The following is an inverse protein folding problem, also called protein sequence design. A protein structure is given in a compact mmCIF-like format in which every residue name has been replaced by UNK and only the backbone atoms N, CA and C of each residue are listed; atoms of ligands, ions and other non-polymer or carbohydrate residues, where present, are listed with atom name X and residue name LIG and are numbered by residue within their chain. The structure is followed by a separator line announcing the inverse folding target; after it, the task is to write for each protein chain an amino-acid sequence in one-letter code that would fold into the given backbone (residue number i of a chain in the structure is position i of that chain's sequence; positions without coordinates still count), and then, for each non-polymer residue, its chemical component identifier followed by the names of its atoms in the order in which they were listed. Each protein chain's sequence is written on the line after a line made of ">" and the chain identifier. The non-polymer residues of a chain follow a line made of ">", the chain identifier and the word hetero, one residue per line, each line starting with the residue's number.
data_IF_254883569430
#
_entry.id   IF_254883569430
#
_cell.length_a   1.000
_cell.length_b   1.000
_cell.length_c   1.000
_cell.angle_alpha   90.00
_cell.angle_beta   90.00
_cell.angle_gamma   90.00
#
_symmetry.space_group_name_H-M   'P 1'
#
loop_
_entity.id
_entity.type
_entity.pdbx_description
1 polymer ?
#
# COMPACT_ATOMS: atom_id res chain seq x y z
N UNK A 1 35.54 36.02 -45.50
CA UNK A 1 35.09 37.48 -46.13
C UNK A 1 34.19 38.03 -44.34
N UNK A 2 34.56 38.68 -43.98
CA UNK A 2 35.24 39.70 -43.38
C UNK A 2 34.75 41.08 -44.49
N UNK A 3 34.09 42.11 -43.86
CA UNK A 3 34.25 42.96 -42.80
C UNK A 3 32.79 43.05 -42.54
N UNK A 4 32.53 44.01 -41.71
CA UNK A 4 32.89 45.53 -40.94
C UNK A 4 32.28 46.33 -41.77
N UNK A 5 32.04 47.53 -41.41
CA UNK A 5 31.20 48.00 -39.44
C UNK A 5 30.71 49.44 -39.50
N UNK A 6 30.82 49.69 -38.64
CA UNK A 6 30.24 51.19 -37.97
C UNK A 6 29.16 52.54 -38.66
N UNK A 7 28.73 52.69 -37.55
CA UNK A 7 28.74 54.70 -37.48
C UNK A 7 27.32 54.38 -38.00
N UNK A 8 26.58 56.22 -37.93
CA UNK A 8 26.56 56.68 -36.78
C UNK A 8 25.59 57.92 -36.61
N UNK A 9 24.43 58.24 -35.92
CA UNK A 9 23.72 59.17 -35.50
C UNK A 9 24.51 61.19 -35.84
N UNK A 10 23.10 61.65 -36.94
CA UNK A 10 23.26 63.14 -36.42
C UNK A 10 22.18 63.35 -37.17
N UNK A 11 20.82 64.32 -36.49
CA UNK A 11 20.60 65.49 -36.19
C UNK A 11 20.22 66.40 -37.36
N UNK A 12 19.36 66.94 -37.34
CA UNK A 12 18.62 68.56 -36.65
C UNK A 12 17.19 68.89 -36.90
N UNK A 13 16.39 69.25 -36.20
CA UNK A 13 15.07 70.51 -36.35
C UNK A 13 15.15 70.51 -37.78
N UNK A 14 13.43 70.70 -37.78
CA UNK A 14 12.30 71.53 -37.41
C UNK A 14 10.99 71.54 -38.49
N UNK A 15 9.36 71.54 -38.33
CA UNK A 15 8.61 72.23 -37.14
C UNK A 15 7.36 72.23 -37.91
N UNK A 16 6.57 72.43 -36.82
CA UNK A 16 4.94 72.70 -37.12
C UNK A 16 4.11 71.20 -37.37
N UNK A 17 3.34 70.62 -36.49
CA UNK A 17 2.12 71.30 -35.58
C UNK A 17 1.12 71.02 -36.38
N UNK A 18 0.32 70.12 -36.14
CA UNK A 18 -1.34 70.28 -35.89
C UNK A 18 -1.41 69.01 -34.73
N UNK A 19 -2.36 69.41 -33.97
CA UNK A 19 -3.16 68.80 -32.08
C UNK A 19 -3.97 67.81 -32.85
N UNK A 20 -4.32 66.72 -32.86
CA UNK A 20 -5.15 65.21 -32.51
C UNK A 20 -5.22 64.77 -31.39
N UNK A 21 -6.25 64.38 -30.47
CA UNK A 21 -6.27 64.26 -29.21
C UNK A 21 -6.15 62.43 -28.91
N UNK A 22 -5.14 62.07 -28.94
CA UNK A 22 -5.34 60.07 -29.17
C UNK A 22 -5.30 59.82 -27.75
N UNK A 23 -6.69 60.14 -26.61
CA UNK A 23 -6.63 59.42 -25.41
C UNK A 23 -6.03 57.69 -25.25
N UNK A 24 -5.37 57.24 -25.00
CA UNK A 24 -4.35 56.35 -24.29
C UNK A 24 -5.35 55.54 -23.42
N UNK A 25 -6.29 54.67 -24.03
CA UNK A 25 -7.19 54.47 -22.93
C UNK A 25 -6.56 52.83 -22.49
N UNK A 26 -5.72 52.73 -21.39
CA UNK A 26 -5.04 51.50 -20.98
C UNK A 26 -6.21 50.73 -20.34
N UNK A 27 -6.51 49.97 -21.02
CA UNK A 27 -7.43 48.39 -20.79
C UNK A 27 -6.19 48.01 -19.77
N UNK A 28 -6.58 48.21 -18.73
CA UNK A 28 -6.12 47.13 -17.59
C UNK A 28 -6.84 46.11 -17.74
N UNK A 29 -6.42 44.95 -18.47
CA UNK A 29 -7.01 44.03 -18.49
C UNK A 29 -6.91 42.90 -17.23
N UNK A 30 -7.68 43.05 -16.37
CA UNK A 30 -7.60 42.32 -14.92
C UNK A 30 -7.78 40.75 -15.30
N UNK A 31 -7.04 39.99 -15.08
CA UNK A 31 -6.48 38.83 -15.49
C UNK A 31 -7.74 38.48 -14.14
N UNK A 32 -8.63 38.73 -14.24
CA UNK A 32 -9.91 37.82 -12.84
C UNK A 32 -9.74 36.43 -12.81
N UNK A 33 -8.44 35.91 -12.58
CA UNK A 33 -7.99 34.78 -12.41
C UNK A 33 -9.08 33.58 -11.46
N UNK A 34 -9.75 32.77 -12.59
CA UNK A 34 -11.10 31.79 -11.68
C UNK A 34 -10.55 30.79 -10.94
N UNK A 35 -9.98 32.04 -9.53
CA UNK A 35 -9.72 31.03 -8.62
C UNK A 35 -10.49 29.93 -8.12
N UNK A 36 -9.99 28.98 -8.57
CA UNK A 36 -10.57 27.55 -8.30
C UNK A 36 -11.22 27.61 -6.82
N UNK A 37 -12.51 27.39 -6.53
CA UNK A 37 -12.92 27.77 -4.85
C UNK A 37 -12.88 26.41 -4.16
N UNK A 38 -11.95 27.03 -3.16
CA UNK A 38 -11.43 26.09 -2.00
C UNK A 38 -12.31 24.59 -1.46
N UNK A 39 -11.57 23.67 -2.17
CA UNK A 39 -12.62 22.25 -1.61
C UNK A 39 -12.76 21.90 0.00
N UNK A 40 -13.74 21.58 0.06
CA UNK A 40 -14.36 21.80 0.99
C UNK A 40 -14.37 19.92 1.37
N UNK A 41 -14.52 20.17 2.93
CA UNK A 41 -15.23 18.15 3.51
C UNK A 41 -16.46 18.15 3.49
N UNK A 42 -17.27 17.56 2.89
CA UNK A 42 -18.89 17.65 2.05
C UNK A 42 -19.54 17.29 3.60
N UNK A 43 -18.65 16.43 5.10
CA UNK A 43 -19.34 16.90 6.21
C UNK A 43 -21.12 15.96 6.17
N UNK A 44 -21.50 15.12 4.93
CA UNK A 44 -22.33 14.39 5.07
C UNK A 44 -22.31 13.47 6.10
N UNK A 45 -23.76 13.13 6.71
CA UNK A 45 -23.92 12.10 7.28
C UNK A 45 -23.79 10.16 6.99
N UNK A 46 -23.03 9.46 7.67
CA UNK A 46 -22.55 8.28 7.02
C UNK A 46 -23.98 7.70 6.53
N UNK A 47 -23.64 6.97 5.35
CA UNK A 47 -25.18 6.13 4.84
C UNK A 47 -24.72 4.53 5.67
N UNK A 48 -25.73 3.61 5.68
CA UNK A 48 -25.99 2.51 6.22
C UNK A 48 -24.72 1.27 5.63
N UNK A 49 -24.32 0.80 6.35
CA UNK A 49 -22.74 0.27 6.08
C UNK A 49 -21.73 1.06 6.22
N UNK A 50 -21.73 2.41 6.28
CA UNK A 50 -20.28 3.09 6.33
C UNK A 50 -20.00 2.73 7.40
N UNK A 51 -18.24 3.10 7.81
CA UNK A 51 -17.57 3.31 9.28
C UNK A 51 -18.15 4.43 9.90
N UNK A 52 -18.51 5.78 9.08
CA UNK A 52 -19.00 6.83 9.23
C UNK A 52 -17.53 7.89 10.21
N UNK A 53 -17.82 8.35 11.18
CA UNK A 53 -16.88 9.19 12.04
C UNK A 53 -16.99 8.22 13.20
N UNK A 54 -15.43 7.65 13.62
CA UNK A 54 -15.15 7.39 14.89
C UNK A 54 -14.23 8.37 15.58
N UNK A 55 -14.08 8.23 16.77
CA UNK A 55 -15.13 8.15 17.96
C UNK A 55 -16.15 8.88 17.52
N UNK A 56 -17.93 8.37 17.55
CA UNK A 56 -18.61 8.94 17.50
C UNK A 56 -18.90 10.31 17.96
N UNK A 57 -19.49 11.27 18.09
CA UNK A 57 -19.26 12.69 18.20
C UNK A 57 -19.55 12.60 19.80
N UNK A 58 -18.44 12.98 21.12
CA UNK A 58 -19.07 13.10 22.31
C UNK A 58 -18.83 11.86 22.78
N UNK A 59 -19.26 10.68 22.67
CA UNK A 59 -19.00 9.36 23.31
C UNK A 59 -17.85 9.01 23.67
N UNK A 60 -17.68 7.93 24.55
CA UNK A 60 -16.45 7.28 25.11
C UNK A 60 -15.49 6.73 24.25
N UNK A 61 -13.99 6.84 24.06
CA UNK A 61 -13.38 5.79 23.37
C UNK A 61 -12.77 4.56 23.86
N UNK A 62 -13.49 3.38 23.44
CA UNK A 62 -13.55 1.83 24.02
C UNK A 62 -11.63 1.58 24.19
N UNK A 63 -10.63 2.11 23.52
CA UNK A 63 -9.65 1.96 22.93
C UNK A 63 -8.67 3.94 23.43
N UNK A 64 -7.17 3.85 24.48
CA UNK A 64 -6.55 4.67 24.32
C UNK A 64 -5.01 4.39 23.53
N UNK A 65 -4.66 5.54 22.64
CA UNK A 65 -5.66 6.25 21.94
C UNK A 65 -6.65 5.82 21.18
N UNK A 66 -7.68 6.59 20.86
CA UNK A 66 -8.73 6.15 20.19
C UNK A 66 -8.18 5.59 18.46
N UNK A 67 -8.92 5.36 17.43
CA UNK A 67 -8.69 5.13 16.25
C UNK A 67 -9.30 6.13 15.84
N UNK A 68 -9.20 7.28 15.09
CA UNK A 68 -10.17 8.24 14.53
C UNK A 68 -10.45 7.40 13.09
N UNK A 69 -11.48 8.28 12.80
CA UNK A 69 -11.92 7.18 11.13
C UNK A 69 -13.17 8.43 10.57
N UNK A 70 -13.09 9.01 9.22
CA UNK A 70 -14.13 9.44 8.61
C UNK A 70 -14.76 8.79 7.14
N UNK A 71 -15.09 9.88 7.01
CA UNK A 71 -15.93 9.30 5.34
C UNK A 71 -14.65 9.70 4.46
N UNK A 72 -14.65 8.97 3.34
CA UNK A 72 -13.93 9.45 2.58
C UNK A 72 -14.26 10.03 1.51
N UNK A 73 -13.32 11.04 1.29
CA UNK A 73 -13.37 12.56 -0.03
C UNK A 73 -12.48 11.84 -1.43
N UNK A 74 -13.63 11.62 -2.34
CA UNK A 74 -13.33 11.08 -3.47
C UNK A 74 -12.27 11.66 -4.17
N UNK A 75 -12.14 13.41 -4.12
CA UNK A 75 -10.84 14.49 -4.52
C UNK A 75 -9.45 14.11 -3.82
N UNK A 76 -9.75 13.37 -2.49
CA UNK A 76 -8.54 13.03 -1.51
C UNK A 76 -7.55 12.14 -1.84
N UNK A 77 -5.97 12.88 -2.12
CA UNK A 77 -4.50 12.16 -2.34
C UNK A 77 -3.97 12.01 -0.75
N UNK A 78 -4.19 13.00 -0.06
CA UNK A 78 -3.87 12.68 1.40
C UNK A 78 -4.73 13.91 2.58
N UNK A 79 -4.48 12.82 3.61
CA UNK A 79 -5.50 13.90 4.86
C UNK A 79 -4.46 14.76 6.16
N UNK A 80 -4.54 15.65 6.38
CA UNK A 80 -4.17 16.07 7.59
C UNK A 80 -5.43 16.09 8.84
N UNK A 81 -4.56 15.17 9.82
CA UNK A 81 -6.03 15.64 11.35
C UNK A 81 -5.01 16.46 12.19
N UNK A 82 -6.03 17.03 12.78
CA UNK A 82 -5.96 17.72 14.21
C UNK A 82 -6.63 17.19 15.03
N UNK A 83 -6.34 17.27 16.32
CA UNK A 83 -6.43 17.00 17.43
C UNK A 83 -6.34 17.79 18.76
N UNK A 84 -6.64 18.03 19.80
CA UNK A 84 -6.52 18.91 21.02
C UNK A 84 -7.21 18.84 21.96
N UNK A 85 -6.86 18.73 23.42
CA UNK A 85 -7.50 18.83 24.54
C UNK A 85 -8.00 20.22 24.67
N UNK A 86 -8.26 20.94 23.85
CA UNK A 86 -9.34 22.73 23.41
C UNK A 86 -10.33 22.71 22.16
N UNK A 87 -11.17 23.11 22.33
CA UNK A 87 -11.89 23.22 21.23
C UNK A 87 -11.69 24.46 19.97
N UNK A 88 -10.87 25.33 20.38
CA UNK A 88 -9.91 26.35 19.88
C UNK A 88 -8.67 25.78 19.17
N UNK A 89 -8.58 24.77 19.00
CA UNK A 89 -7.07 23.67 18.48
C UNK A 89 -6.05 24.55 18.94
N UNK A 90 -5.68 25.14 19.74
CA UNK A 90 -4.90 25.69 20.60
C UNK A 90 -4.00 24.45 20.88
N UNK A 91 -2.73 24.82 20.64
CA UNK A 91 -1.61 23.18 21.05
C UNK A 91 -1.95 21.85 20.69
N UNK A 92 -2.26 22.08 19.70
CA UNK A 92 -3.13 20.81 18.86
C UNK A 92 -2.14 20.08 18.18
N UNK A 93 -2.41 18.64 18.03
CA UNK A 93 -1.18 17.87 17.61
C UNK A 93 -1.73 17.64 16.06
N UNK A 94 -1.14 18.01 15.27
CA UNK A 94 -1.08 17.88 13.72
C UNK A 94 -0.57 16.53 13.43
N UNK A 95 -1.14 15.66 12.13
CA UNK A 95 -0.40 14.77 12.03
C UNK A 95 -0.80 14.74 10.38
N UNK A 96 0.10 14.98 9.21
CA UNK A 96 -0.27 15.14 7.78
C UNK A 96 0.44 14.05 7.11
N UNK A 97 0.16 14.33 5.74
CA UNK A 97 0.34 13.51 4.47
C UNK A 97 0.03 11.91 4.76
N UNK A 98 -1.28 11.40 5.46
CA UNK A 98 -2.12 10.23 5.86
C UNK A 98 -2.78 9.80 4.53
N UNK A 99 -2.33 8.68 4.01
CA UNK A 99 -2.88 8.29 2.50
C UNK A 99 -3.79 7.64 3.00
N UNK A 100 -4.47 7.35 4.23
CA UNK A 100 -5.81 6.52 4.25
C UNK A 100 -6.92 8.14 5.13
N UNK A 101 -8.15 7.44 5.45
CA UNK A 101 -9.25 7.91 6.03
C UNK A 101 -9.22 7.83 7.73
N UNK A 102 -8.16 7.35 8.10
CA UNK A 102 -8.37 6.96 9.53
C UNK A 102 -6.68 7.03 9.94
N UNK A 103 -6.73 7.46 11.37
CA UNK A 103 -5.42 7.27 12.15
C UNK A 103 -5.91 7.03 13.72
N UNK A 104 -4.39 6.03 14.05
CA UNK A 104 -4.42 5.87 15.52
C UNK A 104 -2.95 6.54 16.10
N UNK A 105 -2.75 7.29 17.33
CA UNK A 105 -1.70 7.63 17.40
C UNK A 105 -1.08 6.57 18.13
N UNK A 106 0.25 6.89 18.17
CA UNK A 106 1.03 6.45 18.73
C UNK A 106 1.92 6.45 20.06
N UNK A 107 0.94 7.01 20.91
CA UNK A 107 1.33 7.35 22.21
C UNK A 107 -0.41 7.28 23.06
N UNK A 108 -0.43 6.47 24.26
CA UNK A 108 -1.83 6.94 24.98
C UNK A 108 -1.80 8.59 25.41
N UNK A 109 -3.50 9.21 25.39
CA UNK A 109 -3.68 10.53 25.72
C UNK A 109 -3.86 10.10 27.54
N UNK A 110 -3.90 11.44 27.65
CA UNK A 110 -4.46 11.79 29.60
C UNK A 110 -6.23 11.31 29.44
N UNK A 111 -6.94 10.87 30.26
CA UNK A 111 -7.96 10.96 30.55
C UNK A 111 -8.62 12.42 30.27
N UNK A 112 -9.37 12.18 29.89
CA UNK A 112 -10.39 13.47 29.54
C UNK A 112 -10.92 13.82 28.12
N UNK A 113 -11.72 15.24 28.02
CA UNK A 113 -12.47 15.34 26.92
C UNK A 113 -11.42 15.85 25.54
N UNK A 114 -11.25 15.62 24.37
CA UNK A 114 -10.56 15.56 23.19
C UNK A 114 -11.37 16.40 22.47
N UNK A 115 -11.07 17.21 21.02
CA UNK A 115 -11.52 18.35 20.05
C UNK A 115 -10.83 17.58 19.06
N UNK A 116 -11.48 16.73 17.74
CA UNK A 116 -10.54 16.29 16.20
C UNK A 116 -11.44 16.93 15.36
N UNK A 117 -10.70 17.19 14.14
CA UNK A 117 -10.84 17.50 13.02
C UNK A 117 -10.20 17.01 12.06
N UNK A 118 -10.26 17.38 10.43
CA UNK A 118 -9.97 16.68 9.80
C UNK A 118 -9.59 17.31 8.53
N UNK A 119 -8.48 17.36 7.65
CA UNK A 119 -8.92 17.89 5.79
C UNK A 119 -8.08 17.10 5.03
N UNK A 120 -8.50 17.57 3.71
CA UNK A 120 -7.48 16.53 2.84
C UNK A 120 -6.90 17.72 1.43
N UNK A 121 -5.84 17.09 0.66
CA UNK A 121 -5.46 17.53 -0.05
C UNK A 121 -5.42 16.70 -1.48
N UNK A 122 -5.80 17.48 -2.53
CA UNK A 122 -6.50 17.11 -3.90
C UNK A 122 -5.65 16.61 -5.04
N UNK A 123 -5.53 15.06 -5.83
CA UNK A 123 -4.83 15.59 -6.64
C UNK A 123 -3.97 16.32 -7.45
N UNK A 124 -4.08 17.66 -7.45
CA UNK A 124 -3.56 18.69 -7.97
C UNK A 124 -2.68 19.58 -6.68
N UNK A 125 -2.87 18.82 -5.42
CA UNK A 125 -2.15 19.92 -4.12
C UNK A 125 -2.94 21.26 -3.78
N UNK A 126 -4.91 21.39 -3.80
CA UNK A 126 -4.97 21.83 -3.20
C UNK A 126 -5.83 21.43 -1.94
N UNK A 127 -5.62 22.29 -1.15
CA UNK A 127 -6.00 21.87 0.15
C UNK A 127 -7.32 22.51 0.58
N UNK A 128 -7.95 21.79 1.17
CA UNK A 128 -9.18 21.37 1.33
C UNK A 128 -9.34 22.62 2.80
N UNK A 129 -11.00 23.29 2.76
CA UNK A 129 -11.24 23.68 4.15
C UNK A 129 -11.16 22.39 5.64
N UNK A 130 -11.08 22.92 6.52
CA UNK A 130 -11.59 21.69 7.81
C UNK A 130 -12.77 21.14 7.57
N UNK A 131 -12.57 20.32 8.46
CA UNK A 131 -14.41 19.46 8.70
C UNK A 131 -14.93 20.16 9.54
N UNK A 132 -16.41 19.89 9.88
CA UNK A 132 -16.71 20.18 11.60
C UNK A 132 -15.61 19.46 12.74
N UNK A 133 -15.10 20.48 13.35
CA UNK A 133 -15.06 19.99 14.96
C UNK A 133 -15.61 18.85 15.39
N UNK A 134 -15.35 17.43 15.54
CA UNK A 134 -16.14 16.45 16.60
C UNK A 134 -15.13 16.12 17.94
N UNK A 135 -15.47 15.39 18.72
CA UNK A 135 -15.55 15.25 20.34
C UNK A 135 -15.29 13.43 20.55
N UNK A 136 -14.23 13.29 21.44
CA UNK A 136 -14.77 11.97 22.04
C UNK A 136 -13.98 12.12 23.75
N UNK A 137 -14.53 11.26 24.69
CA UNK A 137 -13.97 11.43 25.51
C UNK A 137 -12.78 10.22 26.04
N UNK A 138 -11.87 10.44 26.02
CA UNK A 138 -11.04 9.31 26.81
C UNK A 138 -10.95 9.16 28.04
N UNK A 139 -11.57 7.44 28.58
CA UNK A 139 -11.84 7.44 30.08
C UNK A 139 -10.49 6.94 30.86
N UNK A 140 -10.29 7.19 32.05
CA UNK A 140 -9.30 6.79 32.71
C UNK A 140 -9.39 5.07 32.52
N UNK A 141 -10.36 4.19 32.34
CA UNK A 141 -10.33 2.97 32.06
C UNK A 141 -10.60 2.47 30.43
N UNK A 142 -10.01 3.02 29.64
CA UNK A 142 -10.02 2.87 28.21
C UNK A 142 -8.48 1.91 27.89
N UNK A 143 -8.97 1.42 27.15
CA UNK A 143 -7.87 0.46 27.17
C UNK A 143 -6.28 0.83 26.42
N UNK A 144 -5.60 0.41 27.14
CA UNK A 144 -4.43 1.04 26.07
C UNK A 144 -3.99 0.40 24.97
N UNK A 145 -3.92 0.94 24.02
CA UNK A 145 -3.70 0.12 23.04
C UNK A 145 -2.72 0.70 21.67
N UNK A 146 -1.97 1.72 21.81
CA UNK A 146 -1.01 2.49 20.70
C UNK A 146 -0.99 1.70 19.40
N UNK A 147 -0.77 2.51 18.64
CA UNK A 147 -0.38 2.12 16.98
C UNK A 147 1.13 2.38 16.87
N UNK A 148 2.15 1.06 17.24
CA UNK A 148 3.51 1.49 16.96
C UNK A 148 3.88 2.84 16.17
N UNK A 149 4.35 3.54 16.13
CA UNK A 149 4.79 4.58 14.49
C UNK A 149 5.47 3.89 13.27
N UNK A 150 6.17 4.41 12.50
CA UNK A 150 6.05 4.29 11.40
C UNK A 150 7.76 3.67 11.44
N UNK A 151 8.33 4.46 12.02
CA UNK A 151 9.96 4.04 12.44
C UNK A 151 10.14 2.73 13.33
N UNK A 152 9.32 2.98 14.44
CA UNK A 152 9.42 1.67 15.22
C UNK A 152 9.10 0.29 14.57
N UNK A 153 7.80 0.37 13.88
CA UNK A 153 7.53 -0.66 12.99
C UNK A 153 8.46 -1.34 11.91
N UNK A 154 8.96 -0.36 11.41
CA UNK A 154 10.31 -0.31 10.89
C UNK A 154 11.74 -1.03 10.93
N UNK A 155 12.21 -0.37 12.56
CA UNK A 155 13.50 -1.23 13.48
C UNK A 155 12.73 -2.45 13.77
N UNK A 156 11.51 -2.93 13.90
CA UNK A 156 10.98 -4.00 14.71
C UNK A 156 11.26 -5.48 13.52
N UNK A 157 11.22 -4.66 12.36
CA UNK A 157 11.49 -6.21 11.06
C UNK A 157 12.67 -6.33 10.43
N UNK A 158 12.90 -7.43 10.79
CA UNK A 158 14.77 -8.17 10.57
C UNK A 158 15.03 -7.83 9.14
N UNK A 159 16.50 -7.25 9.25
CA UNK A 159 17.15 -6.37 7.63
C UNK A 159 17.31 -7.73 7.01
N UNK A 160 17.44 -9.17 7.80
CA UNK A 160 18.25 -10.16 7.17
C UNK A 160 16.76 -11.06 6.56
N UNK A 161 16.56 -12.29 6.30
CA UNK A 161 15.77 -13.73 5.91
C UNK A 161 15.55 -14.36 7.09
N UNK A 162 14.81 -15.19 7.08
CA UNK A 162 13.17 -15.33 6.73
C UNK A 162 12.48 -14.18 8.04
N UNK A 163 11.63 -13.49 7.37
CA UNK A 163 10.47 -12.50 7.68
C UNK A 163 9.28 -12.92 8.09
N UNK A 164 8.72 -13.90 7.55
CA UNK A 164 7.30 -14.43 7.26
C UNK A 164 6.97 -15.64 8.53
N UNK A 165 6.25 -15.69 9.22
CA UNK A 165 6.04 -16.48 10.36
C UNK A 165 7.54 -17.23 10.84
N UNK A 166 8.73 -16.64 10.74
CA UNK A 166 9.74 -16.93 11.52
C UNK A 166 11.08 -15.99 11.74
N UNK A 167 11.35 -15.43 12.75
CA UNK A 167 12.39 -14.20 12.80
C UNK A 167 13.86 -14.77 12.41
N UNK A 168 14.93 -13.80 11.72
CA UNK A 168 15.78 -14.58 11.81
C UNK A 168 16.78 -14.96 13.18
N UNK A 169 16.50 -14.30 14.24
CA UNK A 169 17.15 -14.77 15.76
C UNK A 169 16.25 -15.69 16.46
N UNK A 170 14.90 -16.28 15.52
CA UNK A 170 14.29 -17.55 16.36
C UNK A 170 14.85 -18.82 15.33
N UNK A 171 14.82 -18.75 14.09
CA UNK A 171 15.26 -20.01 13.16
C UNK A 171 16.20 -21.26 14.14
N UNK A 172 17.53 -20.66 15.00
CA UNK A 172 18.16 -21.98 15.89
C UNK A 172 17.44 -22.65 16.61
N UNK A 173 16.39 -21.79 17.56
CA UNK A 173 15.21 -22.52 18.43
C UNK A 173 14.38 -23.33 17.42
N UNK A 174 14.10 -22.79 16.34
CA UNK A 174 13.00 -23.72 14.93
C UNK A 174 13.83 -25.14 14.62
N UNK A 175 14.81 -24.96 14.11
CA UNK A 175 15.92 -25.99 13.92
C UNK A 175 16.35 -27.12 15.07
N UNK A 176 16.16 -26.38 16.11
CA UNK A 176 16.79 -27.17 17.52
C UNK A 176 15.19 -28.54 17.99
N UNK A 177 13.50 -27.40 17.68
CA UNK A 177 12.44 -28.12 17.88
C UNK A 177 12.14 -29.07 16.44
N UNK A 178 12.59 -28.90 15.13
CA UNK A 178 12.60 -30.08 14.06
C UNK A 178 13.83 -31.10 14.12
N UNK A 179 14.53 -30.94 15.28
CA UNK A 179 15.42 -32.28 15.63
C UNK A 179 15.22 -32.45 16.87
N UNK A 180 14.14 -32.38 17.57
CA UNK A 180 14.00 -32.97 19.11
C UNK A 180 12.46 -33.15 18.56
N UNK A 181 11.82 -32.08 19.10
CA UNK A 181 10.16 -32.65 19.77
C UNK A 181 9.07 -32.61 18.28
N UNK A 182 9.44 -31.67 17.84
CA UNK A 182 8.73 -31.69 16.46
C UNK A 182 9.38 -32.70 14.98
N UNK A 183 10.26 -33.26 15.70
CA UNK A 183 10.84 -33.69 14.75
C UNK A 183 9.78 -34.99 13.40
N UNK A 184 8.98 -35.81 14.54
CA UNK A 184 8.25 -36.33 13.56
C UNK A 184 6.96 -35.63 12.40
N UNK A 185 7.12 -34.60 13.13
CA UNK A 185 6.23 -33.80 12.36
C UNK A 185 7.01 -33.33 11.12
N UNK A 186 8.33 -33.11 11.68
CA UNK A 186 9.02 -32.49 10.40
C UNK A 186 9.43 -33.39 9.28
N UNK A 187 9.90 -34.46 10.16
CA UNK A 187 10.41 -35.50 8.81
C UNK A 187 9.04 -35.99 7.87
N UNK A 188 7.45 -35.26 8.20
CA UNK A 188 6.40 -35.66 7.67
C UNK A 188 6.94 -34.58 6.53
N UNK A 189 7.40 -33.52 6.55
CA UNK A 189 7.49 -32.19 5.44
C UNK A 189 8.71 -32.98 4.68
N UNK A 190 9.81 -32.93 5.42
CA UNK A 190 11.22 -33.62 4.86
C UNK A 190 11.09 -34.62 3.38
N UNK A 191 10.09 -35.72 4.14
CA UNK A 191 9.21 -37.03 3.11
C UNK A 191 8.26 -36.34 1.81
N UNK A 192 7.58 -34.96 2.27
CA UNK A 192 7.21 -34.23 1.44
C UNK A 192 8.07 -34.04 0.41
N UNK A 193 9.03 -33.33 0.61
CA UNK A 193 10.13 -31.93 0.07
C UNK A 193 11.22 -33.13 -0.87
N UNK A 194 11.24 -34.38 -0.42
CA UNK A 194 12.42 -35.30 -1.22
C UNK A 194 11.43 -35.93 -1.87
N UNK A 195 9.96 -36.13 -2.16
CA UNK A 195 9.14 -36.70 -3.50
C UNK A 195 8.75 -35.42 -4.44
N UNK A 196 9.23 -34.28 -4.22
CA UNK A 196 9.09 -33.14 -5.35
C UNK A 196 10.38 -32.79 -5.63
N UNK A 197 11.57 -33.62 -5.24
CA UNK A 197 12.62 -33.13 -5.82
C UNK A 197 13.07 -33.95 -7.19
N UNK A 198 12.72 -32.65 -8.66
CA UNK A 198 13.09 -33.22 -9.91
C UNK A 198 12.22 -33.41 -10.53
N UNK A 199 10.74 -33.44 -9.78
CA UNK A 199 9.73 -33.56 -10.35
C UNK A 199 9.18 -32.70 -11.40
N UNK A 200 8.51 -32.91 -11.95
CA UNK A 200 7.62 -31.72 -13.11
C UNK A 200 6.91 -31.16 -12.39
N UNK A 201 6.97 -29.70 -12.74
CA UNK A 201 6.39 -28.76 -12.58
C UNK A 201 4.98 -28.44 -12.45
N UNK A 202 4.23 -27.72 -11.48
CA UNK A 202 2.62 -27.88 -11.90
C UNK A 202 2.29 -26.14 -13.00
N UNK A 203 2.17 -26.89 -14.29
CA UNK A 203 1.87 -25.61 -15.21
C UNK A 203 0.61 -24.79 -14.80
N UNK A 204 0.93 -23.15 -15.40
CA UNK A 204 0.24 -21.99 -14.78
C UNK A 204 -1.15 -22.83 -15.48
N UNK A 205 -2.22 -22.29 -14.73
CA UNK A 205 -3.52 -22.53 -15.50
C UNK A 205 -3.99 -21.60 -16.84
N UNK A 206 -4.65 -22.23 -17.39
CA UNK A 206 -4.85 -22.46 -19.13
C UNK A 206 -5.89 -21.64 -18.77
N UNK A 207 -7.11 -22.29 -18.65
CA UNK A 207 -8.65 -22.22 -18.95
C UNK A 207 -9.17 -20.97 -18.08
N UNK A 208 -10.38 -20.31 -18.63
CA UNK A 208 -10.35 -19.05 -18.67
C UNK A 208 -11.98 -19.17 -17.01
N UNK A 209 -11.29 -18.96 -16.02
CA UNK A 209 -12.48 -18.78 -14.99
C UNK A 209 -12.52 -17.96 -14.11
N UNK A 210 -13.78 -17.81 -14.01
CA UNK A 210 -14.50 -16.23 -13.03
C UNK A 210 -15.53 -16.40 -11.94
N UNK A 211 -15.76 -16.02 -11.52
CA UNK A 211 -17.34 -15.95 -10.47
C UNK A 211 -18.13 -14.86 -10.67
N UNK A 212 -17.67 -13.83 -11.70
CA UNK A 212 -18.38 -13.09 -12.11
C UNK A 212 -19.66 -13.40 -12.87
N UNK A 213 -19.64 -14.19 -13.53
CA UNK A 213 -20.41 -14.65 -14.73
C UNK A 213 -21.54 -16.22 -14.04
N UNK A 214 -22.09 -16.05 -12.66
CA UNK A 214 -22.54 -17.18 -12.03
C UNK A 214 -23.38 -18.02 -12.77
N UNK A 215 -24.40 -17.67 -13.95
CA UNK A 215 -24.89 -18.47 -14.76
C UNK A 215 -24.10 -19.18 -15.85
N UNK A 216 -22.32 -19.16 -16.32
CA UNK A 216 -21.56 -19.91 -16.80
C UNK A 216 -21.07 -20.73 -16.05
N UNK A 217 -21.43 -22.07 -15.92
CA UNK A 217 -21.33 -23.12 -14.87
C UNK A 217 -19.48 -23.76 -15.23
N UNK A 218 -19.23 -23.74 -16.40
CA UNK A 218 -17.95 -23.88 -16.78
C UNK A 218 -17.07 -22.97 -16.41
N UNK A 219 -16.74 -21.55 -16.96
CA UNK A 219 -16.41 -20.44 -16.07
C UNK A 219 -16.40 -20.49 -14.25
N UNK A 220 -17.04 -20.84 -13.51
CA UNK A 220 -17.38 -21.07 -12.52
C UNK A 220 -16.45 -22.78 -11.55
N UNK A 221 -16.65 -23.16 -12.91
CA UNK A 221 -15.43 -24.56 -12.85
C UNK A 221 -14.02 -24.12 -12.36
N UNK A 222 -13.89 -23.18 -13.89
CA UNK A 222 -12.51 -23.42 -14.15
C UNK A 222 -12.16 -21.96 -13.15
N UNK A 223 -12.73 -21.37 -12.01
CA UNK A 223 -12.44 -20.38 -11.31
C UNK A 223 -12.00 -20.90 -10.48
N UNK A 224 -12.36 -21.97 -9.64
CA UNK A 224 -12.18 -23.13 -8.64
C UNK A 224 -11.02 -23.79 -8.88
N UNK A 225 -11.01 -24.68 -10.11
CA UNK A 225 -9.66 -25.24 -10.46
C UNK A 225 -8.65 -24.48 -10.72
N UNK A 226 -8.75 -23.42 -11.22
CA UNK A 226 -7.14 -22.59 -11.14
C UNK A 226 -6.69 -22.59 -10.08
N UNK A 227 -7.82 -22.13 -8.85
CA UNK A 227 -7.46 -21.83 -7.74
C UNK A 227 -6.68 -23.03 -7.13
N UNK A 228 -7.20 -24.24 -6.99
CA UNK A 228 -6.69 -25.55 -6.78
C UNK A 228 -4.83 -26.30 -7.29
N UNK A 229 -5.26 -25.64 -8.46
CA UNK A 229 -4.13 -25.29 -9.27
C UNK A 229 -2.43 -24.72 -8.79
N UNK A 230 -2.97 -23.83 -8.78
CA UNK A 230 -2.57 -22.18 -7.98
C UNK A 230 -1.72 -22.67 -6.88
N UNK A 231 -2.61 -23.13 -5.80
CA UNK A 231 -2.43 -22.89 -4.72
C UNK A 231 -1.42 -24.72 -4.28
N UNK A 232 -1.78 -25.60 -4.92
CA UNK A 232 -0.95 -26.61 -4.96
C UNK A 232 0.65 -26.28 -5.55
N UNK A 233 0.86 -25.33 -6.46
CA UNK A 233 2.15 -25.45 -7.44
C UNK A 233 2.68 -24.24 -6.39
N UNK A 234 2.60 -23.51 -5.34
CA UNK A 234 2.70 -22.58 -4.65
C UNK A 234 2.78 -23.51 -3.16
N UNK A 235 2.12 -24.41 -2.83
CA UNK A 235 2.29 -25.38 -1.66
C UNK A 235 3.49 -26.41 -1.69
N UNK A 236 3.65 -26.57 -2.60
CA UNK A 236 5.15 -27.35 -3.28
C UNK A 236 6.11 -26.43 -3.08
N UNK A 237 5.80 -25.02 -3.58
CA UNK A 237 7.39 -24.08 -3.30
C UNK A 237 7.53 -24.11 -1.88
N UNK A 238 6.66 -23.32 -1.44
CA UNK A 238 6.57 -23.57 0.10
C UNK A 238 7.53 -24.76 1.17
N UNK A 239 6.62 -25.89 0.85
CA UNK A 239 7.24 -26.89 2.02
C UNK A 239 8.92 -27.49 1.19
N UNK A 240 9.28 -27.51 -0.04
CA UNK A 240 11.12 -27.32 0.05
C UNK A 240 11.03 -26.27 0.61
N UNK A 241 11.07 -24.99 0.09
CA UNK A 241 11.68 -24.04 0.53
C UNK A 241 11.87 -23.89 2.16
N UNK A 242 10.68 -24.05 3.01
CA UNK A 242 10.70 -24.57 4.38
C UNK A 242 11.89 -25.86 4.95
N UNK A 243 11.93 -26.80 4.22
CA UNK A 243 12.77 -27.96 4.44
C UNK A 243 13.99 -27.32 4.29
N UNK A 244 14.23 -26.50 3.44
CA UNK A 244 15.88 -26.05 3.09
C UNK A 244 15.74 -25.11 4.22
N UNK A 245 14.88 -24.19 4.48
CA UNK A 245 15.19 -23.48 5.74
C UNK A 245 15.57 -23.71 7.15
N UNK A 246 15.14 -24.96 7.47
CA UNK A 246 15.27 -25.58 8.24
C UNK A 246 16.71 -26.53 8.03
N UNK A 247 17.16 -27.10 7.10
CA UNK A 247 18.15 -28.33 6.69
C UNK A 247 19.40 -28.07 6.35
N UNK A 248 19.37 -26.23 5.57
CA UNK A 248 20.54 -25.89 4.64
C UNK A 248 20.95 -26.42 3.73
N UNK A 249 20.36 -27.90 3.30
CA UNK A 249 20.55 -28.75 2.50
C UNK A 249 20.55 -28.29 0.81
N UNK A 250 21.29 -28.06 0.21
CA UNK A 250 21.59 -27.51 -1.09
C UNK A 250 20.43 -28.25 -1.96
N UNK A 251 19.96 -29.54 -2.16
CA UNK A 251 19.28 -30.14 -3.14
C UNK A 251 18.01 -29.51 -2.65
N UNK A 252 17.18 -28.42 -1.29
CA UNK A 252 15.89 -28.15 -1.22
C UNK A 252 15.87 -27.07 -1.97
N UNK A 253 17.05 -26.34 -1.48
CA UNK A 253 17.12 -24.74 -1.85
C UNK A 253 17.17 -24.61 -3.34
N UNK A 254 17.79 -25.36 -4.08
CA UNK A 254 17.54 -25.75 -5.62
C UNK A 254 15.88 -26.34 -6.33
N UNK A 255 15.43 -27.30 -5.51
CA UNK A 255 14.51 -27.42 -6.33
C UNK A 255 13.30 -26.47 -5.74
N UNK A 256 13.72 -25.75 -4.87
CA UNK A 256 12.61 -24.06 -4.53
C UNK A 256 12.93 -23.49 -5.09
N UNK A 257 14.34 -22.94 -5.55
CA UNK A 257 14.54 -21.66 -6.23
C UNK A 257 14.05 -22.24 -7.61
N UNK A 258 13.76 -23.36 -8.10
CA UNK A 258 13.05 -23.48 -9.56
C UNK A 258 12.08 -23.54 -9.55
N UNK A 259 11.28 -23.58 -8.38
CA UNK A 259 9.52 -23.95 -8.25
C UNK A 259 9.08 -21.98 -7.71
N UNK A 260 9.93 -21.48 -7.45
CA UNK A 260 10.00 -19.82 -7.03
C UNK A 260 9.87 -19.20 -8.45
N UNK A 261 10.75 -19.43 -9.32
CA UNK A 261 11.34 -18.78 -10.47
C UNK A 261 10.14 -19.15 -11.62
N UNK A 262 9.59 -20.81 -11.49
CA UNK A 262 8.16 -20.93 -11.93
C UNK A 262 6.92 -20.16 -11.83
N UNK A 263 7.03 -20.09 -10.96
CA UNK A 263 5.70 -19.06 -10.15
C UNK A 263 5.90 -17.79 -10.42
N UNK A 264 7.44 -17.47 -10.65
CA UNK A 264 7.42 -15.86 -10.64
C UNK A 264 7.46 -15.65 -12.37
N UNK A 265 7.59 -16.87 -13.23
CA UNK A 265 7.37 -16.50 -14.88
C UNK A 265 6.05 -16.44 -15.00
N UNK A 266 4.92 -17.04 -14.65
CA UNK A 266 3.97 -17.25 -14.98
C UNK A 266 2.98 -16.03 -15.13
N UNK A 267 2.31 -15.94 -16.52
CA UNK A 267 1.75 -14.62 -17.04
C UNK A 267 1.21 -13.90 -16.00
N UNK A 268 1.37 -12.31 -15.46
CA UNK A 268 0.35 -11.67 -14.59
C UNK A 268 -0.82 -11.13 -14.89
N UNK A 269 -1.03 -11.57 -16.62
CA UNK A 269 -1.98 -10.84 -17.69
C UNK A 269 -2.82 -11.98 -18.03
N UNK A 270 -2.65 -13.39 -17.70
CA UNK A 270 -2.69 -14.40 -17.47
C UNK A 270 -4.72 -15.13 -16.39
N UNK A 271 -4.41 -15.82 -16.83
CA UNK A 271 -5.85 -16.96 -15.53
C UNK A 271 -5.41 -16.30 -14.49
N UNK A 272 -4.36 -16.27 -13.87
CA UNK A 272 -3.92 -16.21 -12.41
C UNK A 272 -3.96 -14.49 -12.00
N UNK A 273 -4.52 -13.78 -13.55
CA UNK A 273 -4.56 -12.27 -12.96
C UNK A 273 -5.99 -11.62 -11.32
N UNK A 274 -5.57 -10.75 -10.62
CA UNK A 274 -6.19 -10.87 -9.64
C UNK A 274 -8.21 -10.56 -9.96
N UNK A 275 -8.32 -9.49 -11.09
CA UNK A 275 -8.95 -8.91 -11.59
C UNK A 275 -10.05 -9.92 -12.37
N UNK A 276 -9.44 -10.88 -12.82
CA UNK A 276 -10.61 -12.37 -13.95
C UNK A 276 -10.80 -13.49 -12.29
N UNK A 277 -9.74 -13.27 -11.66
CA UNK A 277 -9.68 -15.15 -10.79
C UNK A 277 -8.79 -14.33 -9.76
N UNK A 278 -9.49 -13.53 -8.64
CA UNK A 278 -8.33 -12.75 -7.51
C UNK A 278 -8.36 -14.19 -6.53
N UNK A 279 -9.17 -15.81 -6.61
CA UNK A 279 -9.17 -16.50 -5.64
C UNK A 279 -7.44 -17.62 -6.32
N UNK A 280 -7.39 -17.59 -7.55
CA UNK A 280 -5.98 -17.86 -7.89
C UNK A 280 -5.32 -17.04 -8.42
N UNK A 281 -4.99 -15.60 -7.66
CA UNK A 281 -3.87 -14.92 -8.07
C UNK A 281 -3.19 -14.87 -6.48
N UNK A 282 -4.33 -14.74 -5.34
CA UNK A 282 -3.91 -14.57 -3.99
C UNK A 282 -3.13 -15.72 -3.43
N UNK A 283 -2.76 -16.76 -3.24
CA UNK A 283 -1.64 -17.50 -3.33
C UNK A 283 -0.60 -17.27 -3.92
N UNK A 284 -0.33 -17.07 -5.12
CA UNK A 284 1.03 -16.04 -5.85
C UNK A 284 1.00 -14.45 -4.93
N UNK A 285 0.43 -13.76 -4.19
CA UNK A 285 0.45 -12.75 -3.59
C UNK A 285 1.66 -13.06 -1.54
N UNK A 286 0.62 -14.03 -1.13
CA UNK A 286 1.06 -14.60 0.03
C UNK A 286 1.93 -15.91 0.27
N UNK A 287 1.18 -16.89 -0.60
CA UNK A 287 2.71 -18.04 -0.63
C UNK A 287 3.90 -17.66 -1.63
N UNK A 288 3.41 -17.59 -2.49
CA UNK A 288 5.22 -17.20 -3.29
C UNK A 288 5.93 -16.44 -2.40
N UNK A 289 5.26 -15.33 -1.87
CA UNK A 289 6.54 -14.75 -1.20
C UNK A 289 6.74 -14.72 0.19
N UNK A 290 6.27 -16.48 0.86
CA UNK A 290 6.93 -17.09 1.66
C UNK A 290 7.60 -17.77 1.55
N UNK A 291 7.69 -18.64 0.54
CA UNK A 291 8.98 -19.47 -0.01
C UNK A 291 9.54 -18.52 -0.66
N UNK A 292 9.66 -17.47 -1.11
CA UNK A 292 10.48 -16.28 -1.48
C UNK A 292 11.83 -16.22 -0.33
N UNK A 293 10.70 -15.86 0.78
CA UNK A 293 11.12 -15.18 2.27
C UNK A 293 12.26 -16.65 2.65
N UNK A 294 11.80 -17.80 2.63
CA UNK A 294 12.45 -19.28 3.30
C UNK A 294 13.23 -19.43 2.64
N UNK A 295 13.59 -19.31 0.95
CA UNK A 295 14.48 -19.60 0.22
C UNK A 295 15.18 -18.73 -0.28
N UNK A 296 15.46 -17.40 0.58
CA UNK A 296 16.02 -16.38 0.33
C UNK A 296 17.46 -16.10 -0.21
N UNK A 297 18.04 -17.36 0.13
CA UNK A 297 19.60 -17.62 0.61
C UNK A 297 20.06 -18.51 -0.36
N UNK A 298 19.06 -19.14 -1.30
CA UNK A 298 19.37 -20.08 -2.31
C UNK A 298 19.17 -19.51 -3.61
N UNK A 299 18.09 -17.87 -3.88
CA UNK A 299 18.04 -17.22 -4.77
C UNK A 299 19.36 -16.29 -5.26
N UNK A 300 19.67 -16.12 -6.29
CA UNK A 300 21.12 -15.11 -6.57
C UNK A 300 20.48 -13.82 -6.61
N UNK A 301 20.88 -12.92 -6.99
CA UNK A 301 20.46 -11.13 -7.33
C UNK A 301 19.32 -11.59 -8.22
N UNK A 302 19.13 -11.98 -9.39
CA UNK A 302 18.70 -12.05 -10.48
C UNK A 302 17.40 -12.61 -10.45
N UNK A 303 17.21 -13.39 -9.36
CA UNK A 303 16.49 -14.74 -9.25
C UNK A 303 15.76 -13.46 -8.08
N UNK A 304 16.21 -13.01 -7.01
CA UNK A 304 15.54 -12.36 -6.04
C UNK A 304 14.97 -10.83 -7.39
N UNK A 305 15.62 -10.44 -8.31
CA UNK A 305 15.05 -9.35 -8.84
C UNK A 305 13.59 -9.66 -9.46
N UNK A 306 13.65 -11.01 -10.33
CA UNK A 306 12.72 -10.99 -10.80
C UNK A 306 11.45 -11.60 -10.12
N UNK A 307 11.45 -12.35 -8.98
CA UNK A 307 10.57 -13.15 -8.07
C UNK A 307 10.04 -11.09 -7.36
N UNK A 308 10.58 -10.66 -7.08
CA UNK A 308 10.04 -8.98 -6.60
C UNK A 308 9.94 -8.25 -8.05
N UNK A 309 10.08 -8.39 -8.97
CA UNK A 309 9.17 -7.89 -10.18
C UNK A 309 7.77 -8.26 -10.37
N UNK A 310 7.74 -9.79 -10.49
CA UNK A 310 6.87 -10.68 -10.63
C UNK A 310 5.85 -10.13 -9.52
N UNK A 311 6.08 -10.48 -8.01
CA UNK A 311 5.04 -10.10 -6.65
C UNK A 311 4.81 -8.90 -7.31
N UNK A 312 5.67 -7.17 -7.21
CA UNK A 312 5.27 -6.67 -7.45
C UNK A 312 3.67 -5.96 -7.95
N UNK A 313 4.03 -6.67 -9.63
CA UNK A 313 2.85 -6.00 -10.09
C UNK A 313 1.74 -6.91 -10.17
N UNK A 314 1.51 -7.94 -9.58
CA UNK A 314 0.66 -8.57 -9.00
C UNK A 314 -0.47 -7.93 -7.54
N UNK A 315 0.87 -7.47 -6.80
CA UNK A 315 0.20 -6.71 -5.73
C UNK A 315 -0.51 -5.70 -6.14
N UNK A 316 0.05 -4.68 -7.07
CA UNK A 316 -0.58 -3.99 -7.94
C UNK A 316 -2.00 -4.30 -8.39
N UNK A 317 -2.37 -5.07 -9.37
CA UNK A 317 -3.94 -5.36 -9.23
C UNK A 317 -4.66 -5.21 -8.03
N UNK A 318 -3.65 -5.97 -7.12
CA UNK A 318 -4.62 -6.77 -5.80
C UNK A 318 -4.59 -5.27 -4.84
N UNK A 319 -4.07 -4.48 -5.05
CA UNK A 319 -4.17 -2.65 -4.50
C UNK A 319 -5.56 -2.13 -5.43
N UNK A 320 -5.05 -2.20 -6.51
CA UNK A 320 -5.98 -1.75 -7.34
C UNK A 320 -7.79 -2.31 -7.55
N UNK A 321 -8.01 -3.37 -7.31
CA UNK A 321 -8.77 -3.77 -7.03
C UNK A 321 -9.90 -3.60 -5.65
N UNK A 322 -9.62 -2.57 -4.91
CA UNK A 322 -10.29 -2.74 -3.66
C UNK A 322 -11.22 -1.10 -4.23
#
# INVERSE_FOLDING_TARGET
>A
MIEGGLAFIRLVLNMKSLFSASVWGVVLLSVSGLGAAQPRVENRMPEVGEIGYLPRDGEPAAFNPPSLAWLHEKAAQTYTVEWSARADFSQAVTITNLPFNCYTHCAPLAPGEYYWRYRFVTGRGEVSSWSQTRRFIVDASAIVFPMPSRDERRARVPAGHPRLFVRPEELPRLRAAAGGAERPEFERLRAQADRLLGQPLVPEPTERGTATVKTNLTLLQNWWANRVQTLRACEEAETVAFVYLITGEAKYGEEARRRILDLAGWNPDGETNFRWNCEAAKPLLHRLSRAYDWAWAALTESDRARVQSAVKRRIQDAWESG
#
